data_IF_046804042167
#
_entry.id   IF_046804042167
#
_cell.length_a   1.000
_cell.length_b   1.000
_cell.length_c   1.000
_cell.angle_alpha   90.00
_cell.angle_beta   90.00
_cell.angle_gamma   90.00
#
_symmetry.space_group_name_H-M   'P 1'
#
loop_
_entity.id
_entity.type
_entity.pdbx_description
1 polymer ?
#
# COMPACT_ATOMS: atom_id res chain seq x y z
N UNK A 1 21.56 0.87 -32.33
CA UNK A 1 21.62 -0.61 -31.20
C UNK A 1 20.84 -0.84 -29.72
N UNK A 2 19.87 -0.89 -30.12
CA UNK A 2 19.24 -2.74 -30.13
C UNK A 2 17.55 -2.26 -30.38
N UNK A 3 16.98 -1.87 -30.85
CA UNK A 3 15.45 -1.88 -30.51
C UNK A 3 14.52 -3.46 -30.78
N UNK A 4 14.89 -4.07 -29.31
CA UNK A 4 14.46 -5.12 -28.93
C UNK A 4 13.63 -5.59 -28.03
N UNK A 5 13.39 -4.22 -27.30
CA UNK A 5 12.38 -3.94 -25.71
C UNK A 5 10.69 -3.52 -26.10
N UNK A 6 9.99 -3.60 -27.04
CA UNK A 6 8.96 -3.29 -27.51
C UNK A 6 7.96 -4.28 -28.40
N UNK A 7 7.48 -5.43 -27.14
CA UNK A 7 6.83 -6.90 -28.26
C UNK A 7 5.64 -7.15 -27.03
N UNK A 8 5.68 -6.33 -25.95
CA UNK A 8 4.70 -7.51 -25.48
C UNK A 8 3.40 -6.38 -24.48
N UNK A 9 3.24 -5.36 -24.91
CA UNK A 9 2.83 -4.74 -24.94
C UNK A 9 1.02 -4.09 -24.59
N UNK A 10 0.75 -5.31 -25.93
CA UNK A 10 -0.68 -4.62 -26.19
C UNK A 10 -1.46 -5.98 -25.52
N UNK A 11 -1.33 -7.05 -25.05
CA UNK A 11 -2.33 -7.90 -24.44
C UNK A 11 -2.78 -7.39 -23.38
N UNK A 12 -3.90 -7.86 -23.20
CA UNK A 12 -5.02 -7.31 -22.04
C UNK A 12 -4.75 -8.33 -20.80
N UNK A 13 -4.69 -7.95 -19.78
CA UNK A 13 -4.07 -9.20 -18.63
C UNK A 13 -5.32 -9.75 -18.54
N UNK A 14 -4.82 -11.04 -17.78
CA UNK A 14 -5.84 -12.37 -17.17
C UNK A 14 -6.73 -11.16 -16.31
N UNK A 15 -7.66 -11.83 -16.26
CA UNK A 15 -8.73 -11.00 -15.55
C UNK A 15 -8.78 -11.74 -13.99
N UNK A 16 -8.16 -11.29 -13.16
CA UNK A 16 -7.67 -11.82 -11.78
C UNK A 16 -8.59 -11.67 -10.69
N UNK A 17 -9.65 -11.03 -11.03
CA UNK A 17 -11.13 -10.27 -10.43
C UNK A 17 -12.39 -10.66 -10.74
N UNK A 18 -13.73 -10.96 -10.66
CA UNK A 18 -14.53 -10.66 -11.31
C UNK A 18 -15.23 -9.17 -11.29
N UNK A 19 -14.67 -8.29 -10.29
CA UNK A 19 -14.97 -6.86 -10.34
C UNK A 19 -13.01 -6.15 -11.42
N UNK A 20 -12.97 -6.90 -11.57
CA UNK A 20 -11.67 -6.54 -12.57
C UNK A 20 -11.79 -6.09 -14.23
N UNK A 21 -11.30 -4.99 -14.16
CA UNK A 21 -11.71 -4.73 -15.86
C UNK A 21 -9.97 -4.46 -16.43
N UNK A 22 -10.01 -5.46 -17.10
CA UNK A 22 -8.36 -5.82 -17.84
C UNK A 22 -7.70 -4.36 -18.76
N UNK A 23 -8.91 -4.08 -19.47
CA UNK A 23 -8.75 -2.82 -20.27
C UNK A 23 -8.17 -1.47 -19.42
N UNK A 24 -8.38 -1.19 -18.18
CA UNK A 24 -7.90 -0.24 -17.53
C UNK A 24 -6.43 -0.54 -17.03
N UNK A 25 -5.58 -2.18 -17.49
CA UNK A 25 -4.18 -2.70 -16.63
C UNK A 25 -3.70 -2.95 -17.56
N UNK A 26 -2.48 -3.01 -17.80
CA UNK A 26 -1.29 -4.01 -17.86
C UNK A 26 -0.52 -4.27 -16.75
N UNK A 27 0.20 -5.68 -17.16
CA UNK A 27 1.51 -6.05 -16.06
C UNK A 27 1.92 -5.50 -16.30
N UNK A 28 2.34 -5.23 -14.97
CA UNK A 28 4.32 -4.28 -14.40
C UNK A 28 5.24 -5.45 -15.21
N UNK A 29 5.86 -5.61 -16.29
CA UNK A 29 7.53 -6.63 -16.31
C UNK A 29 8.41 -6.72 -15.15
N UNK A 30 8.66 -7.83 -15.34
CA UNK A 30 10.23 -7.91 -13.91
C UNK A 30 9.27 -8.29 -12.76
N UNK A 31 7.68 -8.77 -12.96
CA UNK A 31 7.11 -9.28 -11.64
C UNK A 31 6.46 -11.04 -12.10
N UNK A 32 6.61 -11.24 -13.50
CA UNK A 32 6.44 -12.74 -13.72
C UNK A 32 6.12 -13.38 -12.13
N UNK A 33 7.09 -13.50 -11.94
CA UNK A 33 7.75 -14.57 -10.81
C UNK A 33 6.38 -14.96 -9.25
N UNK A 34 5.60 -13.56 -9.58
CA UNK A 34 4.51 -13.65 -8.54
C UNK A 34 3.50 -14.57 -8.43
N UNK A 35 3.23 -15.38 -7.26
CA UNK A 35 2.57 -16.02 -7.24
C UNK A 35 1.47 -15.84 -6.20
N UNK A 36 1.46 -14.84 -4.80
CA UNK A 36 0.63 -14.55 -3.99
C UNK A 36 0.05 -13.08 -4.20
N UNK A 37 0.59 -12.44 -4.99
CA UNK A 37 0.41 -11.29 -5.35
C UNK A 37 0.09 -11.10 -7.00
N UNK A 38 -0.73 -10.00 -7.29
CA UNK A 38 -0.63 -9.43 -8.79
C UNK A 38 -0.11 -7.95 -8.80
N UNK A 39 0.47 -7.44 -10.10
CA UNK A 39 0.86 -6.27 -9.68
C UNK A 39 0.36 -5.46 -11.62
N UNK A 40 -0.11 -4.72 -11.51
CA UNK A 40 -0.59 -3.85 -12.42
C UNK A 40 -0.61 -2.20 -12.54
N UNK A 41 -0.40 -2.04 -13.73
CA UNK A 41 -0.14 -0.70 -14.26
C UNK A 41 -1.19 -0.04 -14.88
N UNK A 42 -2.15 1.24 -14.50
CA UNK A 42 -3.24 1.73 -15.37
C UNK A 42 -2.77 2.43 -16.37
N UNK A 43 -3.70 1.92 -17.39
CA UNK A 43 -3.24 2.55 -18.63
C UNK A 43 -4.30 3.08 -19.15
N UNK A 44 -4.05 3.80 -20.14
CA UNK A 44 -5.53 4.34 -21.26
C UNK A 44 -4.99 3.87 -22.31
N UNK A 45 -6.28 3.12 -23.35
CA UNK A 45 -5.65 2.49 -24.58
C UNK A 45 -6.66 3.02 -25.37
N UNK A 46 -6.45 2.91 -27.10
CA UNK A 46 -7.83 3.65 -27.95
C UNK A 46 -7.94 2.64 -28.16
N UNK A 47 -8.86 3.03 -29.02
CA UNK A 47 -9.87 2.09 -29.72
C UNK A 47 -10.03 0.75 -30.44
N UNK A 48 -8.46 0.36 -30.59
CA UNK A 48 -8.27 -0.93 -30.63
C UNK A 48 -7.87 -1.77 -30.02
N UNK A 49 -7.45 -1.25 -27.97
CA UNK A 49 -7.28 -1.44 -27.23
C UNK A 49 -5.68 -1.60 -26.63
N UNK A 50 -4.80 -0.99 -28.21
CA UNK A 50 -3.67 -0.52 -27.99
C UNK A 50 -3.15 0.61 -26.61
N UNK A 51 -2.33 0.41 -25.84
CA UNK A 51 -1.88 1.06 -24.96
C UNK A 51 -0.97 2.46 -25.54
N UNK A 52 -1.74 3.22 -25.01
CA UNK A 52 -1.51 4.74 -25.95
C UNK A 52 -0.53 5.51 -24.53
N UNK A 53 -0.63 4.71 -23.22
CA UNK A 53 0.47 5.48 -22.30
C UNK A 53 -0.15 5.00 -20.31
N UNK A 54 0.89 5.42 -20.11
CA UNK A 54 0.86 4.78 -18.82
C UNK A 54 -0.28 5.93 -17.76
N UNK A 55 -1.18 5.22 -17.25
CA UNK A 55 -1.26 6.60 -16.04
C UNK A 55 -0.81 6.25 -14.73
N UNK A 56 -0.68 7.57 -13.94
CA UNK A 56 0.29 7.63 -12.93
C UNK A 56 -0.14 6.73 -11.51
N UNK A 57 -0.71 5.63 -11.48
CA UNK A 57 -1.27 4.68 -11.02
C UNK A 57 -0.91 3.07 -10.69
N UNK A 58 -0.95 2.45 -9.70
CA UNK A 58 -0.74 0.94 -10.12
C UNK A 58 -1.59 0.36 -8.81
N UNK A 59 -2.23 -1.11 -9.08
CA UNK A 59 -2.80 -1.62 -8.27
C UNK A 59 -2.10 -3.27 -7.91
N UNK A 60 -2.03 -3.18 -7.11
CA UNK A 60 -1.43 -4.22 -6.31
C UNK A 60 -2.22 -5.28 -5.33
N UNK A 61 -2.64 -6.78 -5.66
CA UNK A 61 -3.68 -6.95 -5.38
C UNK A 61 -2.88 -8.66 -4.57
N UNK A 62 -3.61 -8.96 -3.30
CA UNK A 62 -3.63 -10.16 -3.03
C UNK A 62 -4.19 -11.19 -3.89
N UNK A 63 -3.63 -12.60 -3.81
CA UNK A 63 -4.19 -13.31 -4.64
C UNK A 63 -3.87 -14.85 -4.23
N UNK A 64 -4.81 -14.75 -3.21
CA UNK A 64 -5.02 -15.99 -2.46
C UNK A 64 -6.48 -16.55 -1.97
N UNK A 65 -7.44 -16.14 -2.64
CA UNK A 65 -8.75 -16.29 -2.28
C UNK A 65 -9.43 -17.31 -2.24
N UNK A 66 -8.73 -18.82 -2.40
CA UNK A 66 -8.99 -19.82 -1.75
C UNK A 66 -9.05 -19.94 -0.12
N UNK A 67 -7.81 -18.67 0.05
CA UNK A 67 -7.83 -18.72 1.81
C UNK A 67 -8.34 -17.07 2.26
N UNK A 68 -9.13 -16.75 1.71
CA UNK A 68 -9.55 -15.81 1.96
C UNK A 68 -8.50 -14.53 1.95
N UNK A 69 -7.35 -14.92 0.94
CA UNK A 69 -6.24 -13.42 0.88
C UNK A 69 -5.43 -13.75 2.21
N UNK A 70 -5.17 -14.99 2.85
CA UNK A 70 -4.38 -14.82 4.14
C UNK A 70 -3.19 -15.02 3.71
N UNK A 71 -2.02 -14.01 3.86
CA UNK A 71 -0.74 -13.42 3.65
C UNK A 71 0.21 -14.91 4.97
N UNK A 72 0.85 -15.31 3.92
CA UNK A 72 2.33 -16.18 4.58
C UNK A 72 3.82 -15.60 4.30
N UNK A 73 5.18 -15.89 4.64
CA UNK A 73 5.72 -15.29 4.55
C UNK A 73 6.11 -14.50 3.25
N UNK A 74 6.23 -15.71 1.87
CA UNK A 74 6.46 -14.98 0.80
C UNK A 74 5.39 -14.69 0.12
N UNK A 75 4.12 -14.37 0.48
CA UNK A 75 3.31 -13.54 0.22
C UNK A 75 3.77 -11.98 1.04
N UNK A 76 3.83 -11.60 1.76
CA UNK A 76 4.53 -10.42 2.57
C UNK A 76 5.69 -10.13 1.89
N UNK A 77 6.44 -10.95 1.26
CA UNK A 77 8.02 -10.58 0.21
C UNK A 77 7.40 -10.09 -0.95
N UNK A 78 7.08 -10.31 -1.93
CA UNK A 78 6.04 -9.89 -2.79
C UNK A 78 5.05 -9.12 -2.55
N UNK A 79 4.34 -8.80 -1.84
CA UNK A 79 3.86 -7.17 -0.82
C UNK A 79 4.85 -6.31 -1.13
N UNK A 80 6.36 -6.28 -0.30
CA UNK A 80 7.05 -5.56 0.06
C UNK A 80 7.58 -5.28 -1.16
N UNK A 81 7.78 -5.93 -2.15
CA UNK A 81 9.02 -6.15 -3.08
C UNK A 81 8.07 -4.67 -4.51
N UNK A 82 6.80 -5.38 -4.48
CA UNK A 82 5.52 -4.68 -5.35
C UNK A 82 5.45 -3.29 -4.93
N UNK A 83 5.70 -3.16 -3.38
CA UNK A 83 5.16 -1.56 -3.04
C UNK A 83 6.46 -0.95 -2.95
N UNK A 84 7.75 -1.53 -3.12
CA UNK A 84 9.22 -0.84 -3.12
C UNK A 84 8.94 -0.19 -4.61
N UNK A 85 8.68 -1.15 -5.39
CA UNK A 85 8.80 -0.42 -6.95
C UNK A 85 7.96 0.23 -7.19
N UNK A 86 6.73 0.69 -6.60
CA UNK A 86 6.13 2.15 -6.82
C UNK A 86 6.59 2.87 -5.75
N UNK A 87 6.84 2.61 -4.34
CA UNK A 87 7.80 3.79 -3.67
C UNK A 87 9.19 4.43 -4.83
N UNK A 88 9.59 3.66 -5.91
CA UNK A 88 10.88 3.96 -5.97
C UNK A 88 10.66 4.57 -7.43
N UNK A 89 9.32 4.13 -8.49
CA UNK A 89 9.10 4.76 -9.73
C UNK A 89 8.53 6.14 -9.28
N UNK A 90 9.56 7.02 -10.45
CA UNK A 90 9.23 8.61 -10.74
C UNK A 90 7.46 8.74 -11.08
N UNK A 91 7.00 8.19 -11.70
CA UNK A 91 6.24 7.87 -12.63
C UNK A 91 4.75 7.39 -12.10
N UNK A 92 4.70 6.87 -10.78
CA UNK A 92 4.04 6.39 -10.07
C UNK A 92 3.19 7.38 -8.65
N UNK A 93 1.49 7.98 -8.79
CA UNK A 93 1.39 9.03 -7.63
C UNK A 93 0.76 8.12 -7.11
N UNK A 94 -0.01 7.11 -6.99
CA UNK A 94 -0.70 6.33 -6.13
C UNK A 94 -1.21 4.88 -6.30
N UNK A 95 -1.19 4.00 -5.14
CA UNK A 95 -1.44 2.67 -4.81
C UNK A 95 -2.86 2.61 -4.65
N UNK A 96 -3.09 1.92 -5.75
CA UNK A 96 -4.10 1.03 -5.50
C UNK A 96 -4.14 -0.78 -4.49
N UNK A 97 -4.71 -1.01 -3.20
CA UNK A 97 -4.60 -1.76 -2.46
C UNK A 97 -5.62 -2.61 -2.10
N UNK A 98 -5.57 -4.02 -2.85
CA UNK A 98 -6.99 -4.83 -2.63
C UNK A 98 -6.58 -6.50 -2.65
N UNK A 99 -7.94 -7.17 -3.02
CA UNK A 99 -7.70 -8.38 -3.16
C UNK A 99 -8.79 -9.26 -4.25
N UNK A 100 -7.91 -10.15 -4.31
CA UNK A 100 -8.49 -10.71 -5.55
C UNK A 100 -9.36 -11.77 -5.20
N UNK A 101 -10.56 -12.04 -6.48
CA UNK A 101 -11.58 -12.41 -5.65
C UNK A 101 -13.02 -13.05 -6.37
N UNK A 102 -13.92 -13.55 -6.48
CA UNK A 102 -14.42 -13.92 -5.47
C UNK A 102 -13.68 -15.59 -5.11
N UNK A 103 -13.40 -15.97 -4.13
CA UNK A 103 -13.22 -17.50 -3.57
C UNK A 103 -13.89 -18.63 -4.70
N UNK A 104 -12.89 -19.58 -5.78
CA UNK A 104 -13.91 -20.27 -6.35
C UNK A 104 -14.49 -21.42 -5.63
N UNK A 105 -14.13 -21.54 -3.99
CA UNK A 105 -14.64 -22.36 -2.86
C UNK A 105 -16.07 -22.34 -2.30
N UNK A 106 -16.48 -20.82 -2.24
CA UNK A 106 -17.30 -20.53 -1.93
C UNK A 106 -18.25 -19.06 -2.06
N UNK A 107 -17.75 -18.89 -3.05
CA UNK A 107 -17.98 -17.56 -3.54
C UNK A 107 -18.22 -15.60 -2.65
N UNK A 108 -16.85 -16.55 -1.59
CA UNK A 108 -16.58 -15.44 -0.61
C UNK A 108 -15.76 -14.56 -1.38
N UNK A 109 -15.75 -12.80 -0.36
CA UNK A 109 -14.70 -12.12 -0.98
C UNK A 109 -13.70 -11.77 0.48
N UNK A 110 -12.22 -11.42 0.30
CA UNK A 110 -11.94 -11.05 1.44
C UNK A 110 -10.62 -9.46 0.64
N UNK A 111 -10.38 -8.64 1.50
CA UNK A 111 -9.35 -7.80 1.29
C UNK A 111 -7.89 -8.69 1.31
N UNK A 112 -7.74 -9.15 2.87
CA UNK A 112 -6.69 -9.82 3.57
C UNK A 112 -7.39 -10.45 4.51
N UNK A 113 -7.62 -11.89 4.93
CA UNK A 113 -7.83 -12.34 6.24
C UNK A 113 -6.67 -12.35 7.18
N UNK A 114 -5.45 -11.81 6.87
CA UNK A 114 -4.58 -11.58 8.23
C UNK A 114 -3.34 -12.95 7.77
N UNK A 115 -2.70 -13.32 8.87
CA UNK A 115 -2.04 -14.22 8.51
C UNK A 115 -2.61 -15.49 8.89
N UNK A 116 -1.48 -16.15 7.87
CA UNK A 116 -1.97 -17.43 7.79
C UNK A 116 -2.06 -18.36 8.72
N UNK A 117 -2.90 -18.70 9.28
CA UNK A 117 -2.60 -19.57 10.93
C UNK A 117 -2.31 -21.28 10.58
N UNK A 118 -2.74 -21.84 9.39
CA UNK A 118 -2.22 -23.09 8.82
C UNK A 118 -0.32 -23.43 9.40
N UNK A 119 0.15 -22.30 8.87
CA UNK A 119 1.75 -22.72 8.92
C UNK A 119 2.79 -21.81 10.02
N UNK A 120 1.41 -20.77 10.96
CA UNK A 120 2.06 -20.53 12.29
C UNK A 120 2.64 -21.98 13.24
N UNK A 121 3.34 -22.00 13.58
CA UNK A 121 4.22 -23.36 14.56
C UNK A 121 4.94 -22.02 15.74
N UNK A 122 5.15 -22.85 17.00
CA UNK A 122 5.75 -22.17 17.78
C UNK A 122 7.09 -21.26 17.41
N UNK A 123 7.48 -21.46 16.99
CA UNK A 123 8.68 -20.25 15.99
C UNK A 123 8.24 -18.94 15.27
N UNK A 124 6.38 -19.10 14.77
CA UNK A 124 6.29 -18.17 14.31
C UNK A 124 6.05 -18.34 13.01
N UNK A 125 5.76 -17.99 12.00
CA UNK A 125 5.36 -18.40 10.66
C UNK A 125 6.50 -18.93 9.25
N UNK A 126 6.36 -19.91 9.13
CA UNK A 126 7.00 -20.59 8.20
C UNK A 126 7.07 -20.75 6.34
N UNK A 127 8.22 -20.15 5.82
CA UNK A 127 7.64 -20.65 4.57
C UNK A 127 7.40 -21.70 4.09
N UNK A 128 6.99 -22.39 3.15
CA UNK A 128 6.30 -22.96 2.39
C UNK A 128 7.54 -24.31 2.18
N UNK A 129 7.20 -25.55 2.44
CA UNK A 129 8.09 -26.56 2.42
C UNK A 129 9.00 -26.83 0.93
N UNK A 130 9.59 -26.72 0.49
CA UNK A 130 11.08 -26.32 -1.21
C UNK A 130 11.70 -25.77 -0.40
N UNK A 131 11.60 -24.38 0.29
CA UNK A 131 12.86 -23.44 0.61
C UNK A 131 13.55 -24.21 2.06
N UNK A 132 15.02 -24.28 1.65
CA UNK A 132 15.99 -24.72 2.53
C UNK A 132 16.45 -23.86 3.23
N UNK A 133 16.80 -24.37 4.44
CA UNK A 133 17.67 -23.04 5.41
C UNK A 133 18.70 -22.02 4.76
N UNK A 134 19.16 -22.93 3.76
CA UNK A 134 20.61 -22.29 2.88
C UNK A 134 19.79 -21.01 2.22
N UNK A 135 18.53 -21.28 1.11
CA UNK A 135 17.60 -20.44 0.40
C UNK A 135 17.18 -19.33 1.02
N UNK A 136 16.86 -18.98 2.53
CA UNK A 136 16.40 -18.25 3.28
C UNK A 136 17.43 -17.56 3.62
N UNK A 137 17.07 -16.38 3.95
CA UNK A 137 17.95 -15.20 4.67
C UNK A 137 17.92 -15.88 6.00
N UNK A 138 18.82 -16.00 7.08
CA UNK A 138 17.97 -16.34 8.40
C UNK A 138 17.88 -15.48 9.24
N UNK A 139 17.92 -14.25 9.01
CA UNK A 139 17.05 -13.02 9.61
C UNK A 139 15.59 -12.93 9.32
N UNK A 140 15.23 -13.45 7.84
CA UNK A 140 13.91 -13.57 7.44
C UNK A 140 13.35 -14.64 8.41
N UNK A 141 13.81 -15.72 8.47
CA UNK A 141 13.77 -17.09 8.37
C UNK A 141 12.45 -17.14 10.24
N UNK A 142 11.40 -17.67 9.71
CA UNK A 142 10.19 -17.42 11.25
C UNK A 142 10.12 -16.11 11.43
N UNK A 143 10.28 -14.80 10.76
CA UNK A 143 9.78 -13.49 10.94
C UNK A 143 8.82 -13.59 9.64
N UNK A 144 7.31 -12.34 10.31
CA UNK A 144 6.93 -12.17 9.34
C UNK A 144 6.77 -10.45 9.45
N UNK A 145 7.12 -10.00 8.14
CA UNK A 145 7.34 -8.86 7.68
C UNK A 145 6.55 -8.05 7.52
N UNK A 146 5.20 -8.14 7.71
CA UNK A 146 4.23 -7.24 7.71
C UNK A 146 4.37 -6.17 8.32
N UNK A 147 4.73 -6.03 9.58
CA UNK A 147 5.14 -4.48 9.93
C UNK A 147 5.91 -3.61 9.09
N UNK A 148 6.81 -4.35 8.17
CA UNK A 148 7.91 -3.57 7.89
C UNK A 148 6.89 -2.92 6.20
N UNK A 149 6.10 -4.39 5.73
CA UNK A 149 5.14 -3.19 5.06
C UNK A 149 4.12 -2.34 5.28
N UNK A 150 3.63 -2.40 6.67
CA UNK A 150 2.84 -1.21 7.16
C UNK A 150 4.13 -0.15 7.34
N UNK A 151 5.36 -0.01 8.00
CA UNK A 151 6.10 1.29 7.82
C UNK A 151 6.59 1.62 6.14
N UNK A 152 6.89 0.60 5.83
CA UNK A 152 6.58 1.37 3.96
C UNK A 152 5.43 1.88 3.32
N UNK A 153 4.40 1.65 3.78
CA UNK A 153 3.00 1.97 3.21
C UNK A 153 2.93 3.52 3.44
N UNK A 154 3.33 3.55 5.26
CA UNK A 154 3.03 4.98 6.29
C UNK A 154 4.31 5.60 5.45
N UNK A 155 5.20 5.28 5.51
CA UNK A 155 6.62 6.16 5.14
C UNK A 155 6.87 6.46 3.73
N UNK A 156 6.36 5.89 2.89
CA UNK A 156 6.71 5.65 0.93
C UNK A 156 5.83 7.18 0.58
N UNK A 157 6.11 7.83 -0.09
CA UNK A 157 5.98 9.10 -0.48
C UNK A 157 4.93 9.26 -1.38
N UNK A 158 4.06 8.20 -1.74
CA UNK A 158 2.72 7.78 -2.20
C UNK A 158 1.72 7.35 -1.36
N UNK A 159 0.26 7.83 -2.02
CA UNK A 159 -1.04 7.90 -1.32
C UNK A 159 -1.13 6.27 -1.70
N UNK A 160 -1.72 5.60 -0.02
CA UNK A 160 -1.60 4.09 -0.66
C UNK A 160 -3.37 3.85 -0.06
N UNK A 161 -3.98 3.36 -1.23
CA UNK A 161 -5.50 3.42 -1.36
C UNK A 161 -6.04 2.24 -1.17
N UNK A 162 -6.64 1.65 0.48
CA UNK A 162 -7.07 0.14 0.40
C UNK A 162 -8.54 0.09 -0.53
N UNK A 163 -8.96 -0.39 -1.24
CA UNK A 163 -10.45 -1.34 -1.89
C UNK A 163 -10.58 -2.19 -1.41
N UNK A 164 -11.22 -2.27 -0.42
CA UNK A 164 -11.67 -3.77 0.54
C UNK A 164 -13.03 -4.11 0.28
N UNK A 165 -12.25 -5.37 -0.72
CA UNK A 165 -14.00 -6.15 -1.82
C UNK A 165 -14.77 -7.09 -0.53
N UNK A 166 -14.34 -7.53 0.29
CA UNK A 166 -14.59 -8.63 1.14
C UNK A 166 -13.99 -7.99 3.25
N UNK A 167 -13.80 -9.48 3.33
CA UNK A 167 -13.11 -9.59 4.74
C UNK A 167 -11.68 -9.10 4.93
N UNK A 168 -11.33 -8.07 6.19
CA UNK A 168 -10.48 -7.30 6.40
C UNK A 168 -10.02 -7.82 7.83
N UNK A 169 -9.59 -8.99 7.75
CA UNK A 169 -9.43 -9.78 9.41
C UNK A 169 -8.00 -9.99 9.94
N UNK A 170 -7.63 -9.37 11.20
CA UNK A 170 -6.36 -9.37 12.04
C UNK A 170 -5.23 -8.84 11.38
N UNK A 171 -4.23 -9.01 10.98
CA UNK A 171 -3.11 -8.23 9.94
C UNK A 171 -3.99 -7.71 8.97
N UNK A 172 -4.76 -8.02 8.36
CA UNK A 172 -5.37 -7.77 6.94
C UNK A 172 -6.42 -6.38 7.50
N UNK A 173 -6.99 -6.49 8.34
CA UNK A 173 -7.48 -5.02 8.82
C UNK A 173 -6.30 -4.07 9.63
N UNK A 174 -5.29 -4.46 9.87
CA UNK A 174 -3.84 -3.26 10.21
C UNK A 174 -3.92 -2.81 8.79
N UNK A 175 -3.49 -3.59 8.07
CA UNK A 175 -3.33 -2.96 6.65
C UNK A 175 -4.28 -1.86 5.91
N UNK A 176 -5.57 -2.39 6.35
CA UNK A 176 -6.37 -0.86 5.85
C UNK A 176 -6.55 0.50 6.54
N UNK A 177 -6.43 0.16 7.98
CA UNK A 177 -5.82 1.31 8.72
C UNK A 177 -4.50 1.51 8.82
N UNK A 178 -3.75 1.75 8.01
CA UNK A 178 -2.42 1.83 7.60
C UNK A 178 -2.78 2.90 6.30
N UNK A 179 -2.98 2.08 5.70
CA UNK A 179 -2.87 3.05 4.06
C UNK A 179 -3.82 4.16 4.53
N UNK A 180 -3.42 5.12 3.60
CA UNK A 180 -3.88 6.50 4.04
C UNK A 180 -5.38 7.06 3.28
N UNK A 181 -6.30 6.14 2.96
CA UNK A 181 -7.68 5.69 2.15
C UNK A 181 -8.21 4.58 2.42
N UNK A 182 -9.32 4.24 2.99
CA UNK A 182 -10.08 2.94 2.66
C UNK A 182 -11.75 3.57 2.13
N UNK A 183 -11.47 2.32 1.00
CA UNK A 183 -12.98 2.19 0.10
C UNK A 183 -13.53 1.04 0.56
N UNK A 184 -15.07 0.85 0.54
CA UNK A 184 -15.35 -0.67 0.87
C UNK A 184 -16.21 -1.24 0.65
N UNK A 185 -16.52 -2.35 0.00
CA UNK A 185 -17.86 -2.83 -0.64
C UNK A 185 -19.13 -2.70 0.23
N UNK A 186 -20.17 -2.61 -0.08
CA UNK A 186 -21.18 -2.29 0.82
C UNK A 186 -21.77 -3.89 1.01
N UNK A 187 -21.74 -4.63 0.12
CA UNK A 187 -22.21 -5.70 0.35
C UNK A 187 -21.18 -6.84 1.34
N UNK A 188 -20.24 -6.61 0.99
CA UNK A 188 -19.06 -8.02 1.13
C UNK A 188 -18.37 -7.72 2.31
N UNK A 189 -18.03 -5.97 2.09
CA UNK A 189 -16.85 -5.14 3.45
C UNK A 189 -17.09 -5.56 4.78
N UNK A 190 -16.54 -7.19 5.32
CA UNK A 190 -16.33 -6.93 6.58
C UNK A 190 -14.99 -6.89 7.35
N UNK A 191 -15.31 -6.45 8.42
CA UNK A 191 -13.91 -5.46 9.40
C UNK A 191 -14.45 -6.57 10.78
N UNK A 192 -12.70 -7.07 11.32
CA UNK A 192 -12.75 -7.89 12.04
C UNK A 192 -11.24 -8.00 12.88
N UNK A 193 -10.69 -7.66 14.08
CA UNK A 193 -9.80 -7.40 14.71
C UNK A 193 -9.45 -9.37 15.36
N UNK A 194 -8.81 -9.85 15.07
CA UNK A 194 -9.13 -11.36 15.49
C UNK A 194 -7.90 -11.89 16.13
N UNK A 195 -6.76 -11.01 16.28
CA UNK A 195 -5.39 -11.16 16.90
C UNK A 195 -5.94 -12.15 18.43
N UNK A 196 -7.01 -11.49 19.47
CA UNK A 196 -6.60 -12.00 20.41
C UNK A 196 -7.68 -13.56 20.69
N UNK A 197 -8.26 -13.65 19.50
CA UNK A 197 -9.23 -14.81 19.57
C UNK A 197 -7.83 -15.89 19.27
N UNK A 198 -6.78 -16.43 18.34
CA UNK A 198 -5.76 -17.23 18.13
C UNK A 198 -4.28 -16.62 19.23
N UNK A 199 -4.79 -16.25 20.38
CA UNK A 199 -3.27 -15.95 20.96
C UNK A 199 -2.22 -14.93 20.40
N UNK A 200 -2.98 -13.58 19.48
CA UNK A 200 -1.81 -13.14 19.18
C UNK A 200 -2.32 -11.57 19.20
N UNK A 201 -1.45 -10.45 19.21
CA UNK A 201 -1.67 -9.12 19.33
C UNK A 201 -1.27 -8.29 18.70
N UNK A 202 -2.09 -7.38 18.28
CA UNK A 202 -1.26 -6.05 17.05
C UNK A 202 -0.83 -5.17 17.68
N UNK A 203 0.24 -4.73 18.55
CA UNK A 203 0.86 -4.13 18.94
C UNK A 203 1.76 -2.60 17.94
N UNK A 204 1.77 -2.69 16.97
CA UNK A 204 2.23 -1.87 16.34
C UNK A 204 1.34 -0.49 15.86
N UNK A 205 1.21 -0.78 14.32
CA UNK A 205 0.50 0.60 14.06
C UNK A 205 -0.84 0.34 13.28
N UNK A 206 -1.56 -0.49 13.35
CA UNK A 206 -3.01 -1.10 13.74
C UNK A 206 -3.53 -0.54 14.42
N UNK A 207 -3.20 -1.27 16.00
CA UNK A 207 -3.95 -0.50 17.27
C UNK A 207 -3.53 1.31 17.24
N UNK A 208 -2.55 1.27 17.02
CA UNK A 208 -2.06 2.93 17.79
C UNK A 208 -3.21 3.76 16.85
N UNK A 209 -2.91 3.75 15.33
CA UNK A 209 -3.43 4.57 14.64
C UNK A 209 -5.33 4.36 13.92
N UNK A 210 -5.86 2.81 14.72
CA UNK A 210 -6.79 3.04 14.78
C UNK A 210 -8.11 3.31 15.44
N UNK A 211 -6.98 4.03 16.82
CA UNK A 211 -7.48 4.50 18.10
C UNK A 211 -7.63 5.72 17.81
N UNK A 212 -6.70 6.43 16.28
CA UNK A 212 -6.99 8.29 16.10
C UNK A 212 -7.90 7.62 15.48
N UNK A 213 -8.15 7.05 14.44
CA UNK A 213 -9.30 6.97 13.38
C UNK A 213 -10.86 7.27 14.05
N UNK A 214 -11.00 5.76 15.07
CA UNK A 214 -12.24 5.97 15.61
C UNK A 214 -12.41 6.03 17.20
N UNK A 215 -11.27 6.77 17.27
CA UNK A 215 -11.01 6.98 19.49
C UNK A 215 -10.99 5.51 20.06
N UNK A 216 -10.91 5.95 21.34
CA UNK A 216 -10.21 4.69 22.09
C UNK A 216 -11.19 4.09 22.67
N UNK A 217 -12.89 4.46 22.68
CA UNK A 217 -13.55 2.68 22.90
C UNK A 217 -13.52 2.40 21.97
N UNK A 218 -14.23 3.00 20.98
CA UNK A 218 -14.15 1.44 20.06
C UNK A 218 -13.21 1.78 19.24
N UNK A 219 -11.79 1.49 19.18
CA UNK A 219 -10.51 0.38 18.70
C UNK A 219 -10.82 -0.21 19.93
N UNK A 220 -10.37 -0.17 21.48
CA UNK A 220 -10.50 -0.99 22.42
C UNK A 220 -11.95 -2.18 22.51
N UNK A 221 -13.06 -1.82 21.78
CA UNK A 221 -13.90 -2.57 21.42
C UNK A 221 -13.88 -3.55 20.05
N UNK A 222 -12.95 -2.90 19.23
CA UNK A 222 -12.96 -3.78 17.96
C UNK A 222 -11.41 -4.80 18.33
N UNK A 223 -10.61 -3.94 19.43
CA UNK A 223 -9.56 -5.05 19.44
C UNK A 223 -9.80 -6.40 20.50
N UNK A 224 -10.59 -5.72 21.66
CA UNK A 224 -10.68 -7.00 23.19
C UNK A 224 -12.22 -8.35 23.11
N UNK A 225 -13.04 -7.34 21.92
CA UNK A 225 -14.29 -8.03 21.61
C UNK A 225 -13.94 -9.09 20.41
N UNK A 226 -13.00 -8.58 19.94
CA UNK A 226 -13.54 -9.25 18.47
C UNK A 226 -14.21 -9.33 17.38
N UNK A 227 -15.06 -8.51 17.45
CA UNK A 227 -16.60 -8.45 17.36
C UNK A 227 -16.42 -8.26 15.22
N UNK A 228 -17.47 -8.45 14.83
CA UNK A 228 -17.25 -8.56 13.30
C UNK A 228 -18.23 -6.96 12.79
N UNK A 229 -17.67 -6.05 11.93
CA UNK A 229 -18.22 -5.10 11.78
C UNK A 229 -18.15 -4.87 10.38
N UNK A 230 -19.63 -4.35 9.76
CA UNK A 230 -20.05 -4.21 8.51
C UNK A 230 -19.09 -2.68 8.05
N UNK A 231 -18.89 -2.66 6.64
CA UNK A 231 -18.46 -1.44 5.98
C UNK A 231 -18.99 0.11 6.47
N UNK A 232 -20.50 -0.27 6.46
CA UNK A 232 -21.33 0.81 6.56
C UNK A 232 -20.78 1.35 8.36
N UNK A 233 -21.03 0.83 9.10
CA UNK A 233 -20.41 0.70 10.73
C UNK A 233 -19.02 1.26 10.43
N UNK A 234 -18.15 0.54 10.17
CA UNK A 234 -16.34 1.28 10.06
C UNK A 234 -16.51 2.70 9.40
N UNK A 235 -17.26 3.18 8.31
CA UNK A 235 -17.23 4.56 7.82
C UNK A 235 -17.72 5.26 8.85
N UNK A 236 -19.11 5.16 9.48
CA UNK A 236 -19.43 5.79 10.74
C UNK A 236 -18.63 5.81 11.95
N UNK A 237 -17.46 4.93 11.99
CA UNK A 237 -16.71 5.02 13.14
C UNK A 237 -15.20 6.09 12.84
N UNK A 238 -15.19 6.22 11.30
CA UNK A 238 -14.26 6.78 10.52
C UNK A 238 -12.80 6.19 10.12
N UNK A 239 -13.23 4.87 10.36
CA UNK A 239 -12.08 4.22 9.33
C UNK A 239 -12.37 3.79 8.43
N UNK A 240 -13.44 3.81 7.30
CA UNK A 240 -13.45 3.70 6.33
C UNK A 240 -14.31 5.35 5.68
N UNK A 241 -13.34 5.72 4.12
CA UNK A 241 -13.41 6.98 3.86
C UNK A 241 -14.99 7.17 3.09
N UNK A 242 -15.06 6.15 2.52
CA UNK A 242 -16.69 5.64 1.24
C UNK A 242 -16.76 4.34 1.70
N UNK A 243 -18.07 4.16 1.55
CA UNK A 243 -19.18 2.76 0.94
C UNK A 243 -19.66 2.24 -0.02
N UNK A 244 -19.31 1.57 -1.09
CA UNK A 244 -19.67 1.69 -2.32
C UNK A 244 -20.39 0.19 -2.87
N UNK A 245 -21.14 0.12 -4.01
CA UNK A 245 -21.50 -1.02 -4.23
C UNK A 245 -20.49 -2.09 -4.83
N UNK A 246 -20.45 -2.91 -4.22
CA UNK A 246 -19.73 -4.16 -4.92
C UNK A 246 -18.78 -4.05 -6.16
N UNK A 247 -19.75 -3.99 -7.29
CA UNK A 247 -19.22 -3.78 -8.50
C UNK A 247 -18.65 -2.35 -8.89
N UNK A 248 -18.95 -1.78 -8.36
CA UNK A 248 -17.74 -0.29 -8.36
C UNK A 248 -17.15 0.04 -7.61
N UNK A 249 -16.49 -1.08 -6.94
CA UNK A 249 -15.37 -0.51 -5.71
C UNK A 249 -13.69 -0.18 -6.42
N UNK A 250 -14.00 -0.99 -7.75
CA UNK A 250 -12.49 -1.16 -8.18
C UNK A 250 -12.04 0.53 -9.23
N UNK A 251 -13.55 0.56 -9.29
CA UNK A 251 -13.53 1.96 -10.31
C UNK A 251 -13.40 3.19 -9.42
N UNK A 252 -14.22 2.88 -8.13
CA UNK A 252 -14.25 4.13 -7.14
C UNK A 252 -12.48 4.23 -6.23
N UNK A 253 -12.21 3.18 -6.37
CA UNK A 253 -10.68 3.54 -6.05
C UNK A 253 -9.28 3.59 -6.98
N UNK A 254 -9.79 3.86 -8.53
CA UNK A 254 -9.74 4.42 -9.40
C UNK A 254 -9.77 6.07 -9.72
N UNK A 255 -10.88 6.44 -8.98
CA UNK A 255 -11.43 7.68 -9.45
C UNK A 255 -10.64 8.73 -8.09
N UNK A 256 -10.55 8.07 -6.75
CA UNK A 256 -9.94 8.07 -5.81
C UNK A 256 -8.36 8.28 -6.19
N UNK A 257 -7.69 7.89 -6.82
CA UNK A 257 -6.51 7.49 -7.42
C UNK A 257 -6.47 8.64 -8.53
N UNK A 258 -7.02 8.91 -9.38
CA UNK A 258 -7.12 10.12 -10.40
C UNK A 258 -7.35 11.18 -9.67
N UNK A 259 -8.26 11.86 -8.71
CA UNK A 259 -7.97 13.02 -7.66
C UNK A 259 -6.64 13.24 -7.43
N UNK A 260 -6.45 12.07 -6.47
CA UNK A 260 -4.89 12.28 -5.88
C UNK A 260 -3.63 12.60 -6.89
N UNK A 261 -3.50 12.15 -8.07
CA UNK A 261 -2.47 12.25 -8.85
C UNK A 261 -3.09 13.73 -9.99
N UNK A 262 -4.32 14.38 -9.39
CA UNK A 262 -4.67 15.84 -10.33
C UNK A 262 -4.15 16.84 -8.95
N UNK A 263 -3.65 16.37 -8.07
CA UNK A 263 -3.26 17.00 -7.13
C UNK A 263 -1.44 17.43 -7.31
N UNK A 264 -1.06 18.34 -6.60
CA UNK A 264 0.54 18.25 -6.78
C UNK A 264 1.31 17.86 -6.34
N UNK A 265 1.92 16.38 -6.83
CA UNK A 265 2.97 15.69 -6.44
C UNK A 265 3.72 15.98 -4.89
N UNK A 266 4.02 16.99 -4.81
CA UNK A 266 5.65 17.61 -3.85
C UNK A 266 4.27 17.85 -3.03
N UNK A 267 3.24 18.74 -2.96
CA UNK A 267 2.66 19.05 -1.90
C UNK A 267 1.48 17.67 -0.89
N UNK A 268 0.90 16.76 -2.04
CA UNK A 268 0.43 15.67 -1.25
C UNK A 268 1.61 14.64 -0.75
N UNK A 269 2.95 14.61 -1.18
CA UNK A 269 3.96 14.06 -0.19
C UNK A 269 4.35 14.83 1.23
N UNK A 270 4.55 15.71 0.90
CA UNK A 270 5.01 16.40 1.91
C UNK A 270 3.45 16.69 3.12
N UNK A 271 2.10 16.40 2.61
CA UNK A 271 1.34 16.51 3.54
C UNK A 271 1.02 14.68 3.90
N UNK A 272 1.21 14.08 3.50
CA UNK A 272 1.53 12.69 3.95
C UNK A 272 2.64 12.74 5.42
N UNK A 273 3.81 13.13 4.79
CA UNK A 273 4.82 13.12 5.99
C UNK A 273 4.11 14.27 7.14
N UNK A 274 3.52 15.19 6.68
CA UNK A 274 3.23 16.07 8.13
C UNK A 274 2.50 15.38 9.02
N UNK A 275 1.11 14.92 8.47
CA UNK A 275 -0.06 13.87 9.40
C UNK A 275 0.72 12.94 9.79
N UNK A 276 1.90 12.34 9.25
CA UNK A 276 2.74 11.20 10.50
C UNK A 276 3.87 11.48 11.20
N UNK A 277 4.19 13.01 11.14
CA UNK A 277 5.20 13.53 12.22
C UNK A 277 5.19 13.40 13.30
N UNK A 278 3.19 14.01 13.58
CA UNK A 278 3.45 13.96 15.51
C UNK A 278 3.36 12.65 15.93
N UNK A 279 3.02 11.93 15.19
CA UNK A 279 3.07 10.44 16.17
C UNK A 279 4.03 10.02 15.64
N UNK A 280 5.08 9.60 14.81
CA UNK A 280 6.33 9.33 14.62
C UNK A 280 7.96 9.45 15.04
N UNK A 281 7.78 10.53 15.84
CA UNK A 281 8.69 10.93 16.84
C UNK A 281 9.87 11.33 15.64
N UNK A 282 11.49 11.14 16.51
CA UNK A 282 12.34 11.02 15.60
C UNK A 282 12.27 9.89 14.11
N UNK A 283 11.64 9.14 13.98
CA UNK A 283 11.63 8.48 12.75
C UNK A 283 10.64 9.26 11.95
N UNK A 284 9.85 10.01 12.00
CA UNK A 284 9.13 11.09 11.34
C UNK A 284 9.47 11.94 11.00
N UNK A 285 10.53 12.76 11.84
CA UNK A 285 11.51 13.94 11.65
C UNK A 285 12.31 13.39 10.77
N UNK A 286 13.67 12.30 10.62
CA UNK A 286 14.09 11.44 9.80
C UNK A 286 13.75 11.67 8.35
N UNK A 287 12.22 11.20 8.30
CA UNK A 287 11.60 11.19 6.87
C UNK A 287 11.01 12.78 6.41
N UNK A 288 10.54 13.48 7.37
CA UNK A 288 10.41 14.53 6.84
C UNK A 288 11.83 15.34 6.66
N UNK A 289 12.87 15.37 7.54
CA UNK A 289 14.16 15.88 6.56
C UNK A 289 14.71 15.37 5.60
N UNK A 290 14.56 14.07 5.25
CA UNK A 290 14.77 13.70 4.17
C UNK A 290 14.28 14.27 2.73
N UNK A 291 13.29 14.82 2.98
CA UNK A 291 11.99 15.90 2.15
C UNK A 291 12.47 17.33 1.97
N UNK A 292 12.52 17.56 3.56
CA UNK A 292 12.96 18.70 3.43
C UNK A 292 14.37 19.54 2.62
N UNK A 293 15.21 18.49 3.05
CA UNK A 293 16.81 18.63 2.73
C UNK A 293 16.48 18.33 1.17
N UNK A 294 16.10 17.80 0.26
CA UNK A 294 15.93 17.62 -0.97
C UNK A 294 15.50 18.79 -1.88
N UNK A 295 14.15 19.28 -0.90
CA UNK A 295 13.12 20.68 -1.51
C UNK A 295 14.76 22.04 -0.92
N UNK A 296 15.55 22.04 0.09
CA UNK A 296 16.36 22.91 0.01
C UNK A 296 17.38 23.22 -0.95
N UNK A 297 17.95 21.54 -1.67
CA UNK A 297 19.09 21.92 -2.32
C UNK A 297 18.39 22.25 -3.24
N UNK A 298 17.09 22.71 -4.22
CA UNK A 298 16.46 23.16 -5.16
C UNK A 298 16.18 24.72 -5.28
N UNK A 299 17.06 25.36 -3.62
CA UNK A 299 16.88 26.99 -3.63
C UNK A 299 18.35 27.53 -4.65
N UNK A 300 17.63 28.83 -4.84
CA UNK A 300 18.90 29.24 -5.45
C UNK A 300 20.11 29.87 -4.03
N UNK A 301 19.40 29.63 -2.38
CA UNK A 301 20.42 29.83 -1.80
C UNK A 301 21.17 28.62 -1.26
N UNK A 302 20.76 27.31 -1.70
CA UNK A 302 21.93 26.18 -1.37
C UNK A 302 22.47 26.22 -2.95
N UNK A 303 22.43 26.48 -4.09
CA UNK A 303 23.46 26.91 -5.30
C UNK A 303 24.26 27.87 -4.98
N UNK A 304 23.96 28.93 -4.08
CA UNK A 304 25.04 30.10 -3.62
C UNK A 304 26.44 29.37 -2.41
N UNK A 305 25.41 28.86 -1.93
CA UNK A 305 25.89 27.53 -0.54
C UNK A 305 27.37 27.07 -1.48
N UNK A 306 27.06 26.31 -2.42
CA UNK A 306 27.44 25.45 -2.79
C UNK A 306 28.79 25.58 -3.26
N UNK A 307 28.21 26.53 -4.65
CA UNK A 307 29.28 27.83 -5.28
C UNK A 307 30.48 28.30 -4.50
N UNK A 308 29.99 29.30 -3.30
CA UNK A 308 30.55 29.88 -2.60
C UNK A 308 32.05 28.79 -2.09
N UNK A 309 31.20 27.60 -1.82
CA UNK A 309 32.18 26.40 -1.08
C UNK A 309 32.92 26.10 -1.85
N UNK A 310 32.65 25.47 -3.25
CA UNK A 310 33.52 25.25 -4.22
C UNK A 310 34.93 26.37 -5.02
N UNK A 311 34.43 27.91 -4.42
CA UNK A 311 34.89 28.81 -4.98
C UNK A 311 36.33 29.11 -3.92
N UNK A 312 35.69 28.57 -2.97
CA UNK A 312 36.74 29.43 -1.52
C UNK A 312 36.66 30.33 -1.61
N UNK A 313 35.04 30.70 -1.71
CA UNK A 313 34.95 32.38 -1.09
C UNK A 313 33.60 32.55 -0.02
N UNK A 314 33.80 33.68 0.59
CA UNK A 314 32.66 33.64 1.69
C UNK A 314 31.49 33.46 0.48
N UNK A 315 30.04 32.96 1.01
CA UNK A 315 29.07 33.15 0.68
C UNK A 315 28.18 34.52 0.40
N UNK A 316 27.48 35.01 -0.70
CA UNK A 316 26.76 36.33 -0.84
C UNK A 316 25.00 36.28 -0.26
N UNK A 317 24.92 36.10 0.48
CA UNK A 317 23.22 35.95 1.12
C UNK A 317 22.74 37.65 1.24
N UNK A 318 23.12 38.36 0.56
CA UNK A 318 22.60 39.88 0.15
C UNK A 318 21.30 39.80 -0.63
N UNK A 319 21.39 38.96 -1.55
CA UNK A 319 20.51 38.53 -2.29
C UNK A 319 18.94 37.96 -1.88
N UNK A 320 19.06 37.36 -0.72
CA UNK A 320 18.06 36.58 0.05
C UNK A 320 17.64 37.11 0.28
N UNK A 321 15.60 37.11 0.76
CA UNK A 321 15.10 37.57 1.73
C UNK A 321 15.05 37.08 3.30
N UNK A 322 15.35 37.26 4.13
CA UNK A 322 15.50 36.62 6.03
C UNK A 322 13.68 35.71 5.89
N UNK A 323 12.89 36.72 5.37
CA UNK A 323 11.12 35.72 5.19
C UNK A 323 11.17 36.01 3.76
N UNK A 324 9.63 35.39 3.92
CA UNK A 324 8.68 35.76 2.29
C UNK A 324 7.85 36.42 2.77
#
# INVERSE_FOLDING_TARGET
MTDSARTTDHALPERVSEIFDPAQWRVVGGFEDLQDITYHRGVERDAHGAVLRDLPWVRIAFDRPEVRNAFRPATVDELYRTLDSARTSPDVGAVVLTGNGPSAKDGGWAFCSGGDQRIRGRDGYRYAGGETAESIDPARAGRLHILEVQRLIRTMPKVVIAAVPGWAAGGGHSLHVVCDLTIASREHGRFKQTDATVGSFDAGYGSALLARQVGQKAAREIFFLAREYDAQRMHEMGAVNDVVPHAELEQAAIDCARDVVAQSPQAIRMLKFAFNLPDDGMVGQQVFAGEATRLAYMTDEAVEGRDAFLGKRDPDWSGFPYYF
#
